data_IF_120634084730
#
_entry.id   IF_120634084730
#
_cell.length_a   1.000
_cell.length_b   1.000
_cell.length_c   1.000
_cell.angle_alpha   90.00
_cell.angle_beta   90.00
_cell.angle_gamma   90.00
#
_symmetry.space_group_name_H-M   'P 1'
#
loop_
_entity.id
_entity.type
_entity.pdbx_description
1 polymer ?
#
# COMPACT_ATOMS: atom_id res chain seq x y z
N UNK A 1 73.41 -23.97 12.25
CA UNK A 1 71.97 -23.40 11.35
C UNK A 1 71.01 -24.17 12.67
N UNK A 2 70.36 -22.75 13.62
CA UNK A 2 69.52 -23.10 14.66
C UNK A 2 68.30 -24.01 14.03
N UNK A 3 68.22 -24.71 14.41
CA UNK A 3 66.74 -25.33 14.22
C UNK A 3 65.76 -24.93 14.62
N UNK A 4 64.79 -24.59 13.98
CA UNK A 4 63.75 -23.73 14.05
C UNK A 4 62.74 -24.87 15.31
N UNK A 5 62.29 -24.06 16.34
CA UNK A 5 61.59 -25.38 17.33
C UNK A 5 60.73 -25.53 17.00
N UNK A 6 60.36 -26.66 16.52
CA UNK A 6 58.68 -27.32 15.98
C UNK A 6 57.32 -26.58 16.71
N UNK A 7 57.65 -26.37 18.25
CA UNK A 7 56.28 -25.43 18.79
C UNK A 7 56.01 -24.57 18.20
N UNK A 8 57.48 -23.68 17.60
CA UNK A 8 56.76 -22.41 17.07
C UNK A 8 56.35 -21.90 15.60
N UNK A 9 56.55 -23.38 14.99
CA UNK A 9 55.56 -23.48 13.70
C UNK A 9 54.39 -24.21 13.67
N UNK A 10 53.52 -24.89 14.61
CA UNK A 10 52.73 -25.27 15.12
C UNK A 10 51.76 -23.86 15.57
N UNK A 11 52.62 -22.81 16.73
CA UNK A 11 51.99 -21.88 16.70
C UNK A 11 51.48 -20.53 15.08
N UNK A 12 52.47 -21.01 14.40
CA UNK A 12 52.01 -20.10 13.22
C UNK A 12 51.30 -20.31 12.46
N UNK A 13 51.21 -22.18 12.82
CA UNK A 13 49.98 -22.67 11.56
C UNK A 13 49.02 -22.76 12.16
N UNK A 14 48.57 -22.36 12.94
CA UNK A 14 47.07 -22.56 13.87
C UNK A 14 46.88 -20.92 13.74
N UNK A 15 47.75 -19.97 13.88
CA UNK A 15 47.39 -18.21 13.72
C UNK A 15 46.93 -18.21 12.14
N UNK A 16 47.65 -18.98 11.21
CA UNK A 16 47.48 -18.57 9.98
C UNK A 16 45.81 -19.64 9.87
N UNK A 17 45.85 -20.30 10.25
CA UNK A 17 44.15 -20.88 9.93
C UNK A 17 43.46 -20.01 10.58
N UNK A 18 43.06 -19.84 11.36
CA UNK A 18 42.38 -18.68 12.01
C UNK A 18 42.46 -17.40 11.12
N UNK A 19 42.94 -16.94 10.60
CA UNK A 19 42.88 -15.86 9.95
C UNK A 19 41.85 -16.79 8.35
N UNK A 20 42.26 -17.38 8.72
CA UNK A 20 41.56 -17.50 7.25
C UNK A 20 40.38 -18.25 7.49
N UNK A 21 39.61 -18.93 8.30
CA UNK A 21 38.65 -18.99 8.39
C UNK A 21 37.42 -17.43 8.89
N UNK A 22 38.61 -16.13 9.94
CA UNK A 22 37.68 -15.33 10.00
C UNK A 22 37.62 -14.18 9.01
N UNK A 23 38.66 -14.44 7.67
CA UNK A 23 38.32 -13.90 6.57
C UNK A 23 36.89 -14.73 5.76
N UNK A 24 36.64 -15.49 5.78
CA UNK A 24 36.01 -16.45 5.07
C UNK A 24 34.71 -15.84 5.83
N UNK A 25 34.06 -16.00 7.22
CA UNK A 25 33.20 -15.95 7.91
C UNK A 25 32.79 -14.32 7.65
N UNK A 26 33.60 -13.46 7.21
CA UNK A 26 33.31 -12.09 7.16
C UNK A 26 33.14 -11.63 5.80
N UNK A 27 33.50 -12.77 4.97
CA UNK A 27 32.78 -12.63 3.30
C UNK A 27 31.66 -12.93 2.95
N UNK A 28 31.21 -14.18 3.71
CA UNK A 28 29.62 -14.84 4.22
C UNK A 28 28.68 -13.49 4.54
N UNK A 29 29.28 -13.15 5.71
CA UNK A 29 28.55 -12.23 6.74
C UNK A 29 28.09 -10.85 5.66
N UNK A 30 29.23 -10.66 4.84
CA UNK A 30 29.13 -9.37 3.87
C UNK A 30 28.08 -9.75 2.31
N UNK A 31 28.42 -11.41 2.34
CA UNK A 31 27.30 -11.46 1.24
C UNK A 31 26.31 -11.86 1.92
N UNK A 32 25.89 -12.12 2.99
CA UNK A 32 24.40 -12.49 3.37
C UNK A 32 23.64 -10.92 3.72
N UNK A 33 24.87 -9.68 3.78
CA UNK A 33 23.75 -8.51 4.07
C UNK A 33 23.71 -7.92 3.20
N UNK A 34 24.72 -7.67 1.88
CA UNK A 34 24.08 -7.67 0.29
C UNK A 34 23.31 -8.53 -0.22
N UNK A 35 23.03 -9.36 0.28
CA UNK A 35 22.22 -10.28 -0.64
C UNK A 35 20.76 -10.02 0.31
N UNK A 36 20.29 -10.09 1.22
CA UNK A 36 19.24 -9.54 2.03
C UNK A 36 18.76 -7.87 1.59
N UNK A 37 19.89 -6.92 1.11
CA UNK A 37 19.71 -5.42 0.89
C UNK A 37 18.85 -5.73 -0.62
N UNK A 38 19.58 -6.31 -1.20
CA UNK A 38 18.84 -6.55 -2.61
C UNK A 38 17.68 -7.66 -3.21
N UNK A 39 17.68 -8.13 -1.96
CA UNK A 39 16.81 -8.72 -2.14
C UNK A 39 15.23 -8.35 -2.40
N UNK A 40 15.22 -7.04 -1.20
CA UNK A 40 13.68 -6.36 -1.19
C UNK A 40 13.47 -5.52 -2.42
N UNK A 41 14.50 -5.62 -3.54
CA UNK A 41 14.38 -4.75 -4.99
C UNK A 41 14.19 -5.74 -5.66
N UNK A 42 14.92 -6.92 -5.95
CA UNK A 42 14.54 -8.22 -6.73
C UNK A 42 13.55 -8.82 -6.94
N UNK A 43 12.78 -8.84 -5.52
CA UNK A 43 11.51 -9.29 -5.35
C UNK A 43 10.80 -8.88 -6.04
N UNK A 44 10.27 -8.77 -7.10
CA UNK A 44 8.26 -8.21 -7.46
C UNK A 44 7.65 -8.18 -6.52
N UNK A 45 7.43 -6.92 -5.64
CA UNK A 45 6.40 -7.37 -4.79
C UNK A 45 5.15 -6.74 -5.81
N UNK A 46 4.63 -8.17 -6.15
CA UNK A 46 3.44 -8.48 -7.04
C UNK A 46 1.78 -8.20 -6.36
N UNK A 47 1.53 -7.13 -7.01
CA UNK A 47 -0.01 -7.63 -6.42
C UNK A 47 -0.44 -8.62 -7.59
N UNK A 48 -1.54 -9.33 -6.84
CA UNK A 48 -2.30 -10.12 -7.92
C UNK A 48 -2.69 -9.62 -9.54
N UNK A 49 -2.23 -10.67 -10.18
CA UNK A 49 -2.60 -10.44 -11.41
C UNK A 49 -4.16 -9.84 -11.77
N UNK A 50 -3.82 -8.19 -12.51
CA UNK A 50 -5.16 -7.42 -12.64
C UNK A 50 -5.17 -6.21 -11.70
N UNK A 51 -4.18 -5.99 -10.60
CA UNK A 51 -4.17 -5.33 -9.54
C UNK A 51 -2.90 -4.46 -9.96
N UNK A 52 -2.90 -3.11 -10.17
CA UNK A 52 -2.09 -2.14 -10.21
C UNK A 52 -1.69 -1.70 -8.64
N UNK A 53 -0.11 -2.13 -9.17
CA UNK A 53 0.88 -1.95 -7.86
C UNK A 53 1.37 0.30 -7.99
N UNK A 54 0.60 0.46 -6.60
CA UNK A 54 1.27 2.02 -6.45
C UNK A 54 1.50 2.30 -5.42
N UNK A 55 2.95 2.44 -4.91
CA UNK A 55 2.99 2.95 -3.95
C UNK A 55 2.79 1.67 -2.99
N UNK A 56 2.25 1.60 -1.39
CA UNK A 56 2.36 0.26 -0.73
C UNK A 56 0.88 -0.15 -0.86
N UNK A 57 -0.17 0.19 -2.05
CA UNK A 57 -1.05 -0.40 -1.99
C UNK A 57 -1.24 -1.10 -3.94
N UNK A 58 -2.33 -1.90 -3.70
CA UNK A 58 -2.92 -2.55 -4.53
C UNK A 58 -4.33 -1.88 -4.73
N UNK A 59 -4.28 -1.90 -6.52
CA UNK A 59 -5.53 -0.98 -6.85
C UNK A 59 -6.17 -2.21 -7.64
N UNK A 60 -7.89 -2.01 -8.09
CA UNK A 60 -8.00 -2.67 -8.94
C UNK A 60 -9.61 -2.35 -9.40
N UNK A 61 -9.59 -1.75 -10.59
CA UNK A 61 -11.10 -1.55 -11.79
C UNK A 61 -11.61 -2.40 -11.62
N UNK A 62 -12.79 -2.98 -10.97
CA UNK A 62 -13.57 -4.12 -11.26
C UNK A 62 -14.51 -3.95 -12.75
N UNK A 63 -14.54 -2.98 -13.23
CA UNK A 63 -15.12 -2.76 -14.68
C UNK A 63 -16.09 -2.93 -14.06
N UNK A 64 -17.31 -2.81 -13.04
CA UNK A 64 -18.55 -2.87 -12.75
C UNK A 64 -18.71 -1.64 -11.90
N UNK A 65 -20.13 -1.42 -12.69
CA UNK A 65 -21.09 -0.30 -11.71
C UNK A 65 -21.84 -0.91 -10.87
N UNK A 66 -22.08 0.02 -9.69
CA UNK A 66 -23.18 -0.99 -8.51
C UNK A 66 -23.16 0.67 -7.51
N UNK A 67 -24.12 0.00 -6.52
CA UNK A 67 -24.67 1.18 -5.85
C UNK A 67 -22.87 1.31 -4.34
N UNK A 68 -22.99 2.26 -3.80
CA UNK A 68 -22.53 2.17 -2.51
C UNK A 68 -22.43 0.61 -1.59
N UNK A 69 -22.84 0.33 -1.28
CA UNK A 69 -23.48 -1.21 -0.54
C UNK A 69 -23.09 -2.09 -1.03
N UNK A 70 -23.01 -2.48 -2.16
CA UNK A 70 -22.58 -3.43 -3.37
C UNK A 70 -21.31 -2.92 -3.37
N UNK A 71 -20.82 -1.92 -4.02
CA UNK A 71 -19.51 -2.23 -4.23
C UNK A 71 -18.69 -2.43 -3.10
N UNK A 72 -18.81 -1.61 -1.51
CA UNK A 72 -17.97 -2.37 -0.30
C UNK A 72 -18.24 -3.48 -0.29
N UNK A 73 -19.17 -4.45 -0.60
CA UNK A 73 -19.81 -6.24 -0.01
C UNK A 73 -18.65 -6.60 -1.35
N UNK A 74 -18.61 -6.10 -2.52
CA UNK A 74 -17.77 -6.62 -3.72
C UNK A 74 -16.07 -6.47 -3.42
N UNK A 75 -15.85 -5.22 -2.56
CA UNK A 75 -14.27 -5.00 -2.19
C UNK A 75 -13.56 -5.65 -1.11
N UNK A 76 -14.85 -5.88 -0.15
CA UNK A 76 -14.43 -7.20 0.71
C UNK A 76 -14.27 -8.29 0.70
N UNK A 77 -15.04 -8.69 -0.25
CA UNK A 77 -14.77 -10.33 -0.81
C UNK A 77 -13.47 -10.53 -2.06
N UNK A 78 -12.73 -9.57 -2.08
CA UNK A 78 -11.41 -9.29 -2.63
C UNK A 78 -10.31 -8.53 -1.08
N UNK A 79 -10.65 -8.98 -0.11
CA UNK A 79 -10.04 -8.82 0.72
C UNK A 79 -9.74 -6.99 0.71
N UNK A 80 -10.63 -6.37 0.11
CA UNK A 80 -9.87 -4.62 -0.09
C UNK A 80 -10.98 -3.97 0.35
N UNK A 81 -11.06 -2.84 0.27
CA UNK A 81 -12.21 -1.95 0.86
C UNK A 81 -12.05 -0.65 -0.26
N UNK A 82 -12.85 -0.04 -0.26
CA UNK A 82 -12.90 1.15 -1.17
C UNK A 82 -12.28 2.39 -0.90
N UNK A 83 -11.32 3.04 -2.00
CA UNK A 83 -10.33 3.98 -1.67
C UNK A 83 -10.75 5.05 -0.83
N UNK A 84 -9.74 5.83 0.26
CA UNK A 84 -10.44 6.76 1.02
C UNK A 84 -10.34 8.35 0.10
N UNK A 85 -10.67 9.29 0.35
CA UNK A 85 -10.41 10.25 -0.14
C UNK A 85 -9.45 11.25 0.36
N UNK A 86 -8.62 10.72 1.55
CA UNK A 86 -7.41 11.51 2.06
C UNK A 86 -5.96 11.06 1.40
N UNK A 87 -6.29 10.03 0.90
CA UNK A 87 -4.53 9.71 -0.03
C UNK A 87 -4.28 10.66 -1.56
N UNK A 88 -3.10 11.03 -1.35
CA UNK A 88 -2.54 11.85 -2.49
C UNK A 88 -2.58 11.07 -3.66
N UNK A 89 -2.23 10.31 -4.01
CA UNK A 89 -2.13 9.40 -4.69
C UNK A 89 -3.20 8.82 -5.62
N UNK A 90 -4.17 8.85 -4.61
CA UNK A 90 -5.78 8.73 -5.33
C UNK A 90 -5.80 9.63 -6.58
N UNK A 91 -5.45 10.83 -6.28
CA UNK A 91 -5.78 11.82 -7.87
C UNK A 91 -5.11 11.37 -8.97
N UNK A 92 -3.96 10.85 -8.58
CA UNK A 92 -2.55 10.52 -9.81
C UNK A 92 -3.95 9.01 -10.39
N UNK A 93 -4.47 8.35 -9.65
CA UNK A 93 -5.18 7.10 -10.08
C UNK A 93 -6.24 7.43 -10.67
N UNK A 94 -7.38 8.15 -10.37
CA UNK A 94 -8.42 8.42 -10.93
C UNK A 94 -8.00 9.27 -12.05
N UNK A 95 -6.96 9.49 -12.34
CA UNK A 95 -6.08 10.31 -13.79
C UNK A 95 -6.26 9.43 -14.36
N UNK A 96 -5.42 8.06 -14.25
CA UNK A 96 -5.20 6.98 -15.05
C UNK A 96 -6.43 6.12 -15.68
N UNK A 97 -7.60 6.21 -14.58
CA UNK A 97 -8.54 5.33 -14.71
C UNK A 97 -9.85 6.25 -15.56
N UNK A 98 -9.89 7.51 -15.56
CA UNK A 98 -10.69 8.50 -16.39
C UNK A 98 -12.22 7.72 -15.97
N UNK A 99 -12.48 7.36 -14.94
CA UNK A 99 -14.16 6.74 -14.53
C UNK A 99 -14.56 7.61 -13.34
N UNK A 100 -15.80 7.51 -13.05
CA UNK A 100 -16.49 8.34 -11.92
C UNK A 100 -16.64 6.93 -11.21
N UNK A 101 -15.68 7.28 -9.87
CA UNK A 101 -15.47 5.49 -8.78
C UNK A 101 -15.92 5.92 -7.75
N UNK A 102 -16.40 5.08 -6.48
CA UNK A 102 -16.85 5.57 -5.33
C UNK A 102 -15.65 5.73 -4.85
N UNK A 103 -15.76 6.48 -3.51
CA UNK A 103 -15.16 6.85 -2.40
C UNK A 103 -15.73 6.21 -1.12
N UNK A 104 -14.86 5.96 -0.14
CA UNK A 104 -15.37 5.56 1.03
C UNK A 104 -15.50 6.82 2.32
N UNK A 105 -16.50 7.74 1.12
CA UNK A 105 -16.90 8.89 2.26
C UNK A 105 -18.55 8.97 2.35
N UNK A 106 -19.11 8.98 3.19
CA UNK A 106 -20.80 9.25 3.73
C UNK A 106 -20.69 10.33 4.49
N UNK A 107 -21.64 11.22 3.91
CA UNK A 107 -22.85 11.97 5.49
C UNK A 107 -23.90 11.53 5.35
N UNK A 108 -23.69 11.59 6.95
CA UNK A 108 -25.30 10.91 7.43
C UNK A 108 -25.87 11.96 8.82
N UNK A 109 -26.62 12.65 9.30
CA UNK A 109 -26.97 13.27 10.52
C UNK A 109 -25.81 14.49 10.57
N UNK A 110 -25.09 14.98 9.60
CA UNK A 110 -23.80 16.23 9.58
C UNK A 110 -22.50 15.66 9.82
N UNK A 111 -22.68 13.77 10.16
CA UNK A 111 -21.67 13.30 10.55
C UNK A 111 -20.77 12.85 8.86
N UNK A 112 -19.70 12.71 9.14
CA UNK A 112 -19.04 12.30 8.19
C UNK A 112 -18.51 11.22 8.57
N UNK A 113 -18.22 9.76 7.42
CA UNK A 113 -17.90 8.38 8.14
C UNK A 113 -17.23 7.88 6.70
N UNK A 114 -16.54 6.93 7.53
CA UNK A 114 -15.67 5.98 6.61
C UNK A 114 -16.75 5.01 6.13
N UNK A 115 -17.32 4.55 4.47
CA UNK A 115 -17.66 3.75 4.58
C UNK A 115 -17.60 1.95 4.95
N UNK A 116 -16.23 2.16 5.09
CA UNK A 116 -15.68 0.67 5.19
C UNK A 116 -15.91 0.39 6.54
N UNK A 117 -15.95 1.07 7.70
CA UNK A 117 -16.27 0.92 8.81
C UNK A 117 -16.60 1.41 9.62
N UNK A 118 -17.23 2.56 9.37
CA UNK A 118 -18.80 3.02 10.01
C UNK A 118 -17.59 4.35 10.85
N UNK A 119 -16.59 4.58 10.58
CA UNK A 119 -15.77 5.33 11.81
C UNK A 119 -15.84 7.02 11.16
N UNK A 120 -15.75 7.58 12.23
CA UNK A 120 -15.61 9.57 11.61
C UNK A 120 -14.28 9.51 10.94
N UNK A 121 -14.61 10.76 9.64
CA UNK A 121 -13.69 11.00 9.49
C UNK A 121 -13.54 12.51 9.78
N UNK A 122 -12.00 12.82 9.52
CA UNK A 122 -12.04 14.16 10.15
C UNK A 122 -12.05 15.00 8.70
N UNK A 123 -12.90 15.46 7.99
CA UNK A 123 -13.09 16.19 6.81
C UNK A 123 -12.01 17.31 6.77
N UNK A 124 -11.75 17.79 7.90
CA UNK A 124 -10.53 18.91 7.61
C UNK A 124 -8.65 18.42 7.38
N UNK A 125 -8.86 17.38 7.48
CA UNK A 125 -7.65 17.08 6.82
C UNK A 125 -7.53 16.28 5.04
N UNK A 126 -9.18 16.60 4.54
CA UNK A 126 -9.36 16.57 2.97
C UNK A 126 -9.01 17.69 2.24
N UNK A 127 -7.93 17.39 1.25
CA UNK A 127 -8.09 18.24 0.54
C UNK A 127 -9.22 18.63 -0.29
N UNK A 128 -9.27 19.89 -0.94
CA UNK A 128 -10.69 20.28 -1.94
C UNK A 128 -12.09 19.95 -1.27
N UNK A 129 -12.21 20.39 -0.09
CA UNK A 129 -13.03 20.15 0.94
C UNK A 129 -14.02 21.29 0.71
N UNK A 130 -13.74 22.75 0.49
CA UNK A 130 -14.40 24.08 0.46
C UNK A 130 -15.81 23.86 0.12
N UNK A 131 -15.65 22.74 -0.69
CA UNK A 131 -17.00 22.56 -1.87
C UNK A 131 -17.99 22.23 -1.48
N UNK A 132 -17.64 20.88 -0.12
CA UNK A 132 -18.80 20.16 0.18
C UNK A 132 -19.34 20.36 1.36
N UNK A 133 -19.44 21.54 1.95
CA UNK A 133 -20.21 22.13 2.87
C UNK A 133 -21.56 22.67 2.51
N UNK A 134 -21.70 22.79 1.26
CA UNK A 134 -23.30 23.54 1.23
C UNK A 134 -24.66 22.22 1.05
N UNK A 135 -24.37 21.86 1.72
CA UNK A 135 -25.84 20.72 1.58
C UNK A 135 -26.82 20.22 2.53
N UNK A 136 -27.53 19.80 2.80
CA UNK A 136 -28.63 20.71 3.66
C UNK A 136 -29.23 18.44 3.55
N UNK A 137 -28.77 17.96 2.92
CA UNK A 137 -29.08 16.54 2.56
C UNK A 137 -28.63 15.31 4.08
N UNK A 138 -29.59 15.21 4.46
CA UNK A 138 -29.24 14.05 5.65
C UNK A 138 -28.36 12.98 5.39
N UNK A 139 -28.48 12.38 4.39
CA UNK A 139 -27.58 11.48 3.90
C UNK A 139 -27.25 11.62 2.03
N UNK A 140 -25.85 10.83 2.52
CA UNK A 140 -24.95 11.62 1.01
C UNK A 140 -24.25 10.70 0.76
N UNK A 141 -23.72 10.12 -0.31
CA UNK A 141 -22.94 9.38 -0.65
C UNK A 141 -21.55 10.04 -1.41
N UNK A 142 -20.39 9.53 -2.15
CA UNK A 142 -19.48 10.30 -2.55
C UNK A 142 -18.72 9.15 -3.45
N UNK A 143 -18.01 10.12 -4.59
CA UNK A 143 -17.37 9.39 -6.24
C UNK A 143 -16.44 10.54 -6.16
N UNK A 144 -15.32 10.42 -6.88
CA UNK A 144 -14.44 11.00 -7.52
C UNK A 144 -14.65 11.03 -8.80
N UNK A 145 -14.78 12.40 -9.11
CA UNK A 145 -15.29 12.49 -10.75
C UNK A 145 -14.42 13.85 -11.05
N UNK A 146 -13.69 13.50 -12.04
CA UNK A 146 -12.57 14.77 -12.84
C UNK A 146 -11.85 15.55 -11.41
N UNK A 147 -11.25 14.68 -10.85
CA UNK A 147 -10.35 15.17 -9.97
C UNK A 147 -10.80 15.84 -8.73
N UNK A 148 -12.61 15.57 -8.61
CA UNK A 148 -12.84 16.65 -7.38
C UNK A 148 -13.59 15.65 -6.66
N UNK A 149 -14.19 15.43 -5.26
CA UNK A 149 -15.14 14.85 -4.62
C UNK A 149 -16.67 15.76 -5.02
N UNK A 150 -17.65 14.28 -5.44
CA UNK A 150 -18.89 14.94 -6.07
C UNK A 150 -20.27 14.06 -5.23
N UNK A 151 -20.94 15.03 -4.86
CA UNK A 151 -22.06 14.50 -4.07
C UNK A 151 -22.87 13.27 -4.80
N UNK A 152 -23.04 12.46 -4.63
CA UNK A 152 -24.38 11.73 -5.05
C UNK A 152 -25.24 10.89 -4.44
N UNK A 153 -26.40 10.33 -4.79
CA UNK A 153 -27.21 9.63 -3.99
C UNK A 153 -26.44 7.92 -3.77
N UNK A 154 -26.44 7.57 -2.59
CA UNK A 154 -26.24 6.25 -2.30
C UNK A 154 -25.90 4.69 -3.16
N UNK A 155 -27.67 5.07 -3.65
CA UNK A 155 -28.07 4.05 -4.37
C UNK A 155 -27.85 3.97 -5.62
N UNK A 156 -27.38 5.28 -6.45
CA UNK A 156 -26.84 5.68 -7.68
C UNK A 156 -25.79 4.48 -7.74
N UNK A 157 -25.81 4.28 -9.15
CA UNK A 157 -24.61 2.92 -9.65
C UNK A 157 -23.69 3.95 -10.20
N UNK A 158 -22.20 3.20 -9.92
CA UNK A 158 -21.02 4.18 -10.29
C UNK A 158 -19.48 3.12 -10.02
N UNK A 159 -18.75 3.50 -11.01
CA UNK A 159 -17.91 2.31 -11.08
C UNK A 159 -17.20 1.84 -9.85
N UNK A 160 -16.53 0.85 -9.43
CA UNK A 160 -15.83 0.32 -8.29
C UNK A 160 -14.51 0.33 -8.26
N UNK A 161 -13.50 1.09 -7.84
CA UNK A 161 -11.97 0.54 -7.12
C UNK A 161 -12.25 -0.10 -6.31
N UNK A 162 -11.06 -0.77 -5.99
CA UNK A 162 -10.83 -1.56 -4.93
C UNK A 162 -9.89 -1.57 -4.33
N UNK A 163 -9.16 -1.36 -3.18
CA UNK A 163 -8.04 -1.05 -3.21
C UNK A 163 -7.53 -1.78 -1.83
N UNK A 164 -6.14 -2.75 -1.45
CA UNK A 164 -5.85 -3.31 -0.34
C UNK A 164 -4.31 -2.85 -0.29
N UNK A 165 -3.92 -2.85 1.12
CA UNK A 165 -2.77 -2.40 1.47
C UNK A 165 -1.64 -3.44 1.08
N UNK A 166 -0.17 -3.27 0.52
CA UNK A 166 0.61 -4.12 0.26
C UNK A 166 1.43 -4.60 2.03
N UNK A 167 1.40 -5.80 1.99
CA UNK A 167 2.24 -6.43 2.70
C UNK A 167 3.16 -7.17 2.09
N UNK A 168 5.11 -6.66 2.36
CA UNK A 168 5.67 -7.56 2.21
C UNK A 168 5.64 -8.74 3.12
#
# INVERSE_FOLDING_TARGET
MKSLNRQTVSRFRKLSVXXXIMMLLSTIISGIGTFLHYREELMPSACANGWIQYDKHCYLDTNIKMSTDNAVYQCRKLRARLPRPDTRHLRVLFSIFYKDYWVSLKKTNDKWLDINNDKDIDISKLTNFKQLNSTTDSEACYIYKSGKLVKTVCKSTQSVLCVKRFYK
#
